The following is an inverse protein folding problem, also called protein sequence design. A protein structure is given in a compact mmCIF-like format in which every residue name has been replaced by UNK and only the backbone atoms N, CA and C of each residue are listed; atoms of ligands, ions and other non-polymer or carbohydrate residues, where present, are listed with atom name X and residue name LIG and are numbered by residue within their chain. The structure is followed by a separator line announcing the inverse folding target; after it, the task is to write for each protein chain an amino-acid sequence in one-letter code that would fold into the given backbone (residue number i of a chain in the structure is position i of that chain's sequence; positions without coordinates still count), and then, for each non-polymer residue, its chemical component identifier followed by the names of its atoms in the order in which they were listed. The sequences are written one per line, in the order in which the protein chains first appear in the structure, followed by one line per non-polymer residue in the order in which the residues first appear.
data_IF_254764449907
#
_entry.id   IF_254764449907
#
_cell.length_a   1.000
_cell.length_b   1.000
_cell.length_c   1.000
_cell.angle_alpha   90.00
_cell.angle_beta   90.00
_cell.angle_gamma   90.00
#
_symmetry.space_group_name_H-M   'P 1'
#
loop_
_entity.id
_entity.type
_entity.pdbx_description
1 polymer ?
#
# COMPACT_ATOMS: atom_id res chain seq x y z
N UNK A 1 -4.48 -25.54 8.29
CA UNK A 1 -3.87 -24.76 7.04
C UNK A 1 -4.33 -23.76 6.73
N UNK A 2 -3.85 -22.17 7.47
CA UNK A 2 -4.63 -21.53 6.91
C UNK A 2 -4.32 -21.13 5.57
N UNK A 3 -5.14 -20.54 4.74
CA UNK A 3 -4.63 -20.14 3.00
C UNK A 3 -3.13 -19.58 2.76
N UNK A 4 -2.87 -19.14 3.53
CA UNK A 4 -1.71 -18.36 3.43
C UNK A 4 -0.54 -19.17 3.60
N UNK A 5 -0.68 -20.02 4.55
CA UNK A 5 0.56 -21.59 4.82
C UNK A 5 -0.03 -22.14 3.39
N UNK A 6 -0.50 -22.56 3.08
CA UNK A 6 -1.08 -23.43 1.86
C UNK A 6 -0.62 -22.51 0.76
N UNK A 7 -0.84 -21.37 0.27
CA UNK A 7 0.20 -20.46 -0.66
C UNK A 7 1.57 -20.84 -0.59
N UNK A 8 2.18 -20.45 0.60
CA UNK A 8 3.09 -20.24 1.00
C UNK A 8 3.77 -21.73 1.00
N UNK A 9 3.28 -22.65 1.49
CA UNK A 9 3.84 -24.21 0.74
C UNK A 9 4.23 -24.17 -0.35
N UNK A 10 2.54 -24.09 -1.42
CA UNK A 10 2.90 -23.91 -3.09
C UNK A 10 3.91 -23.24 -3.38
N UNK A 11 5.04 -22.13 -3.19
CA UNK A 11 5.78 -21.46 -3.46
C UNK A 11 7.51 -22.14 -3.49
N UNK A 12 7.17 -22.74 -1.95
CA UNK A 12 8.85 -22.88 -1.43
C UNK A 12 8.76 -24.53 -1.53
N UNK A 13 7.79 -25.04 -2.57
CA UNK A 13 7.67 -26.57 -2.71
C UNK A 13 8.57 -26.94 -3.64
N UNK A 14 9.49 -27.89 -3.56
CA UNK A 14 10.02 -28.38 -4.79
C UNK A 14 9.65 -28.67 -6.25
N UNK A 15 7.75 -29.49 -6.14
CA UNK A 15 7.14 -29.59 -6.93
C UNK A 15 7.01 -28.06 -7.98
N UNK A 16 6.90 -27.27 -7.02
CA UNK A 16 6.90 -25.68 -7.87
C UNK A 16 8.24 -25.32 -8.59
N UNK A 17 9.20 -25.51 -8.23
CA UNK A 17 10.70 -25.49 -8.58
C UNK A 17 11.04 -26.01 -9.96
N UNK A 18 10.09 -27.18 -10.16
CA UNK A 18 10.15 -28.55 -11.28
C UNK A 18 9.23 -27.79 -12.30
N UNK A 19 7.90 -27.26 -11.91
CA UNK A 19 6.92 -27.02 -12.76
C UNK A 19 7.24 -25.48 -13.28
N UNK A 20 8.24 -24.83 -13.03
CA UNK A 20 8.55 -23.56 -13.82
C UNK A 20 9.61 -23.96 -15.06
N UNK A 21 9.88 -24.91 -15.35
CA UNK A 21 10.44 -25.01 -16.26
C UNK A 21 9.52 -25.89 -17.19
N UNK A 22 8.18 -26.53 -17.25
CA UNK A 22 7.33 -27.62 -17.79
C UNK A 22 6.13 -26.49 -17.94
N UNK A 23 5.77 -25.57 -17.30
CA UNK A 23 4.28 -24.77 -17.65
C UNK A 23 4.47 -23.39 -18.32
N UNK A 24 5.93 -23.20 -18.23
CA UNK A 24 5.69 -21.42 -19.05
C UNK A 24 5.42 -20.92 -18.04
N UNK A 25 6.22 -19.66 -18.50
CA UNK A 25 5.93 -18.18 -18.37
C UNK A 25 4.35 -17.70 -17.43
N UNK A 26 3.62 -18.23 -18.30
CA UNK A 26 2.09 -17.43 -17.77
C UNK A 26 1.79 -18.03 -16.79
N UNK A 27 2.08 -19.50 -15.87
CA UNK A 27 1.93 -19.85 -14.62
C UNK A 27 2.42 -19.27 -14.25
N UNK A 28 3.83 -18.91 -13.96
CA UNK A 28 4.90 -17.92 -12.84
C UNK A 28 4.02 -16.86 -13.10
N UNK A 29 3.59 -15.72 -14.02
CA UNK A 29 3.05 -15.00 -13.57
C UNK A 29 1.97 -15.22 -13.14
N UNK A 30 0.88 -16.02 -13.09
CA UNK A 30 -0.21 -15.87 -12.41
C UNK A 30 -0.11 -16.21 -11.43
N UNK A 31 0.54 -17.13 -10.27
CA UNK A 31 1.30 -17.58 -9.39
C UNK A 31 2.29 -16.45 -8.34
N UNK A 32 2.93 -15.57 -9.54
CA UNK A 32 2.98 -14.18 -9.00
C UNK A 32 2.16 -13.14 -8.78
N UNK A 33 1.59 -13.18 -9.07
CA UNK A 33 0.03 -12.43 -9.27
C UNK A 33 -0.47 -12.77 -7.99
N UNK A 34 -0.80 -13.76 -7.83
CA UNK A 34 -1.67 -14.52 -6.75
C UNK A 34 -1.25 -14.29 -5.59
N UNK A 35 0.07 -14.71 -5.25
CA UNK A 35 1.15 -14.20 -4.45
C UNK A 35 0.64 -12.65 -3.93
N UNK A 36 1.10 -11.96 -4.74
CA UNK A 36 1.13 -10.59 -4.39
C UNK A 36 -0.26 -9.69 -3.92
N UNK A 37 -1.26 -10.65 -4.66
CA UNK A 37 -2.67 -10.29 -4.22
C UNK A 37 -2.86 -10.57 -2.48
N UNK A 38 -2.51 -11.60 -2.05
CA UNK A 38 -3.17 -12.25 -0.88
C UNK A 38 -1.60 -11.86 0.01
N UNK A 39 -0.15 -11.23 -0.17
CA UNK A 39 0.29 -10.93 0.94
C UNK A 39 0.79 -9.54 0.94
N UNK A 40 1.15 -8.98 1.70
CA UNK A 40 1.67 -7.63 1.93
C UNK A 40 3.17 -7.26 1.42
N UNK A 41 3.69 -6.46 0.84
CA UNK A 41 5.11 -5.97 0.76
C UNK A 41 5.51 -4.70 1.48
N UNK A 42 6.40 -4.84 2.20
CA UNK A 42 7.51 -3.81 2.81
C UNK A 42 7.93 -2.88 1.96
N UNK A 43 7.24 -1.76 1.94
CA UNK A 43 7.83 -0.49 0.98
C UNK A 43 9.20 0.16 0.99
N UNK A 44 8.96 0.56 2.58
CA UNK A 44 10.43 1.34 3.18
C UNK A 44 10.54 0.40 4.28
N UNK A 45 11.32 0.77 5.05
CA UNK A 45 12.02 0.21 6.47
C UNK A 45 10.75 -0.24 7.64
N UNK A 46 9.68 1.02 7.27
CA UNK A 46 8.15 1.56 8.27
C UNK A 46 7.27 1.44 7.71
N UNK A 47 7.05 1.44 6.36
CA UNK A 47 6.02 1.00 5.77
C UNK A 47 5.49 -0.32 5.50
N UNK A 48 4.19 -0.68 4.73
CA UNK A 48 4.08 -1.71 4.48
C UNK A 48 2.86 -1.41 3.62
N UNK A 49 2.53 -2.11 2.73
CA UNK A 49 1.17 -1.80 1.40
C UNK A 49 0.51 -3.34 1.21
N UNK A 50 -0.70 -3.38 1.35
CA UNK A 50 -1.17 -4.49 1.28
C UNK A 50 -2.95 -4.49 0.98
N UNK A 51 -3.29 -5.95 1.36
CA UNK A 51 -4.85 -5.94 1.28
C UNK A 51 -5.61 -6.06 2.71
N UNK A 52 -7.07 -6.66 2.66
CA UNK A 52 -7.57 -6.65 3.66
C UNK A 52 -7.47 -7.60 4.61
N UNK A 53 -7.16 -8.81 4.16
CA UNK A 53 -6.61 -9.82 4.50
C UNK A 53 -5.50 -9.79 5.53
N UNK A 54 -4.29 -9.49 5.47
CA UNK A 54 -3.40 -9.06 6.41
C UNK A 54 -3.47 -8.17 7.29
N UNK A 55 -4.69 -7.40 6.48
CA UNK A 55 -4.82 -6.22 7.72
C UNK A 55 -6.22 -6.89 8.85
N UNK A 56 -6.39 -8.14 9.00
CA UNK A 56 -7.12 -8.75 9.79
C UNK A 56 -6.23 -10.29 10.10
N UNK A 57 -4.94 -9.95 9.64
CA UNK A 57 -4.06 -11.04 10.46
C UNK A 57 -2.97 -10.60 11.94
N UNK A 58 -3.36 -11.09 12.84
CA UNK A 58 -3.08 -10.61 14.11
C UNK A 58 -1.75 -11.16 13.94
N UNK A 59 -1.01 -12.28 13.22
CA UNK A 59 0.06 -12.71 13.60
C UNK A 59 0.96 -12.03 12.76
N UNK A 60 0.28 -11.52 11.46
CA UNK A 60 0.97 -10.24 10.62
C UNK A 60 1.67 -8.86 11.64
N UNK A 61 0.27 -8.60 12.26
CA UNK A 61 0.89 -6.83 12.83
C UNK A 61 1.70 -7.80 13.78
N UNK A 62 1.69 -8.28 14.60
CA UNK A 62 2.40 -8.70 15.74
C UNK A 62 4.10 -8.62 15.40
N UNK A 63 4.16 -9.87 14.24
CA UNK A 63 5.43 -9.88 13.85
C UNK A 63 6.38 -8.67 13.03
N UNK A 64 5.33 -7.94 12.76
CA UNK A 64 5.61 -6.65 11.86
C UNK A 64 5.97 -5.20 12.80
N UNK A 65 5.54 -5.81 14.06
CA UNK A 65 5.58 -4.31 15.23
C UNK A 65 4.64 -3.42 14.46
N UNK A 66 3.07 -3.53 13.78
CA UNK A 66 2.49 -2.65 13.49
C UNK A 66 1.54 -1.90 14.12
N UNK A 67 2.04 -0.82 14.15
CA UNK A 67 1.22 0.47 15.40
C UNK A 67 0.37 1.27 14.93
N UNK A 68 0.04 1.32 13.41
CA UNK A 68 -0.42 2.15 12.41
C UNK A 68 -0.97 1.61 11.43
N UNK A 69 -2.47 1.60 11.36
CA UNK A 69 -3.31 0.98 10.33
C UNK A 69 -3.58 1.95 9.69
N UNK A 70 -3.54 2.68 8.13
CA UNK A 70 -4.45 3.58 7.54
C UNK A 70 -5.02 2.68 6.10
N UNK A 71 -6.62 2.71 6.72
CA UNK A 71 -7.54 1.77 5.75
C UNK A 71 -8.05 2.80 4.69
N UNK A 72 -7.85 2.20 3.63
CA UNK A 72 -8.12 3.05 2.59
C UNK A 72 -9.10 2.66 1.46
N UNK A 73 -10.94 2.41 2.54
CA UNK A 73 -11.84 2.05 2.17
C UNK A 73 -13.09 2.53 2.95
N UNK A 74 -14.26 2.71 2.62
CA UNK A 74 -15.40 2.46 3.29
C UNK A 74 -16.06 1.81 4.32
N UNK A 75 -16.01 0.46 3.59
CA UNK A 75 -16.44 -0.72 4.16
C UNK A 75 -15.87 -1.82 4.58
N UNK A 76 -14.56 -1.71 5.08
CA UNK A 76 -13.60 -2.80 5.54
C UNK A 76 -13.24 -2.33 7.11
N UNK A 77 -13.88 -3.08 7.95
CA UNK A 77 -13.60 -2.60 9.24
C UNK A 77 -12.33 -2.37 9.62
N UNK A 78 -11.75 -2.16 11.21
CA UNK A 78 -10.86 -2.25 12.13
C UNK A 78 -10.88 -3.28 12.30
N UNK A 79 -9.98 -4.29 12.59
CA UNK A 79 -9.99 -5.66 12.80
C UNK A 79 -9.57 -5.76 14.55
N UNK A 80 -8.92 -4.78 14.73
CA UNK A 80 -8.36 -4.72 16.05
C UNK A 80 -8.18 -3.95 17.00
N UNK A 81 -8.40 -3.69 18.41
CA UNK A 81 -9.03 -2.93 19.36
C UNK A 81 -7.51 -1.91 19.42
N UNK A 82 -6.97 -0.86 20.46
CA UNK A 82 -6.58 0.05 20.74
C UNK A 82 -4.83 -0.60 21.11
N UNK A 83 -5.00 -1.91 22.07
CA UNK A 83 -4.35 -2.75 22.55
C UNK A 83 -2.84 -3.11 21.53
N UNK A 84 -3.74 -4.02 20.23
CA UNK A 84 -2.93 -4.43 19.59
C UNK A 84 -2.38 -3.40 18.23
N UNK A 85 -3.41 -2.68 17.86
CA UNK A 85 -2.94 -1.75 17.07
C UNK A 85 -3.67 -0.32 17.53
N UNK A 86 -3.08 0.33 18.12
CA UNK A 86 -3.37 1.90 18.64
C UNK A 86 -3.97 2.71 18.33
N UNK A 87 -3.14 3.65 16.36
CA UNK A 87 -3.20 4.20 16.02
C UNK A 87 -4.19 3.12 14.80
N UNK A 88 -5.10 4.03 14.09
CA UNK A 88 -5.92 3.72 12.92
C UNK A 88 -6.30 4.84 12.32
N UNK A 89 -6.20 4.95 10.58
CA UNK A 89 -7.00 6.02 10.71
C UNK A 89 -7.45 5.61 9.26
N UNK A 90 -8.77 6.37 8.51
CA UNK A 90 -9.62 5.92 7.55
C UNK A 90 -9.74 7.11 6.47
N UNK A 91 -9.35 6.47 4.83
CA UNK A 91 -10.13 7.16 3.78
C UNK A 91 -10.89 6.52 3.45
N UNK A 92 -12.49 6.83 3.74
CA UNK A 92 -13.59 6.53 3.15
C UNK A 92 -14.03 6.36 1.40
N UNK A 93 -13.03 6.07 1.15
CA UNK A 93 -13.14 6.03 -0.54
C UNK A 93 -13.54 5.11 -1.47
N UNK A 94 -14.20 5.19 -2.46
CA UNK A 94 -14.15 3.93 -3.31
C UNK A 94 -12.95 3.74 -4.47
N UNK A 95 -12.82 2.61 -5.55
CA UNK A 95 -12.08 2.46 -6.42
C UNK A 95 -12.77 2.33 -7.41
N UNK A 96 -13.95 3.22 -7.79
CA UNK A 96 -14.82 3.58 -8.82
C UNK A 96 -14.31 4.46 -10.08
N UNK A 97 -13.17 4.98 -10.05
CA UNK A 97 -12.39 5.85 -11.13
C UNK A 97 -13.00 7.97 -11.24
N UNK A 98 -14.29 7.65 -10.32
CA UNK A 98 -15.68 8.98 -10.05
C UNK A 98 -14.96 10.34 -9.89
N UNK A 99 -14.63 11.04 -10.25
CA UNK A 99 -14.22 12.66 -10.20
C UNK A 99 -14.16 13.04 -8.45
N UNK A 100 -15.26 12.55 -7.90
CA UNK A 100 -16.10 12.49 -6.32
C UNK A 100 -15.12 11.56 -5.85
N UNK A 101 -14.14 10.46 -5.75
CA UNK A 101 -13.67 9.58 -5.29
C UNK A 101 -12.11 10.04 -5.38
N UNK A 102 -12.10 10.91 -6.71
CA UNK A 102 -10.92 11.52 -6.30
C UNK A 102 -10.40 12.62 -5.45
N UNK A 103 -11.41 13.97 -5.43
CA UNK A 103 -11.61 14.62 -4.35
C UNK A 103 -11.76 14.12 -2.90
N UNK A 104 -12.45 12.96 -2.87
CA UNK A 104 -11.90 12.80 -1.63
C UNK A 104 -10.71 12.36 -1.18
N UNK A 105 -10.34 11.24 -1.95
CA UNK A 105 -8.65 10.71 -1.54
C UNK A 105 -7.68 11.99 -1.88
N UNK A 106 -8.06 12.97 -2.57
CA UNK A 106 -7.04 14.26 -2.39
C UNK A 106 -7.06 15.05 -1.30
N UNK A 107 -8.44 15.38 -0.52
CA UNK A 107 -8.93 16.00 0.75
C UNK A 107 -8.35 15.24 1.78
N UNK A 108 -8.31 13.66 1.94
CA UNK A 108 -6.91 13.53 3.11
C UNK A 108 -5.65 13.39 2.96
N UNK A 109 -5.63 13.42 1.73
CA UNK A 109 -3.72 12.85 1.28
C UNK A 109 -2.80 14.05 2.21
N UNK A 110 -3.14 15.21 2.43
CA UNK A 110 -2.35 16.11 3.24
C UNK A 110 -2.06 15.50 4.42
N UNK A 111 -3.32 15.86 5.20
CA UNK A 111 -3.36 14.99 6.56
C UNK A 111 -3.15 13.42 6.82
N UNK A 112 -3.22 12.99 6.29
CA UNK A 112 -2.86 11.54 6.51
C UNK A 112 -0.96 11.36 6.05
N UNK A 113 -0.78 11.68 4.94
CA UNK A 113 0.96 12.48 4.92
C UNK A 113 1.61 12.29 6.25
N UNK A 114 1.04 13.21 6.09
CA UNK A 114 1.40 14.62 7.76
C UNK A 114 1.85 13.22 9.24
N UNK A 115 0.40 12.53 9.63
CA UNK A 115 0.54 11.43 9.93
C UNK A 115 1.52 10.77 9.77
N UNK A 116 1.81 9.65 9.30
CA UNK A 116 2.47 8.56 8.29
C UNK A 116 3.94 9.37 8.51
N UNK A 117 3.73 10.54 8.27
CA UNK A 117 5.18 10.90 8.82
C UNK A 117 5.80 11.35 10.43
N UNK A 118 4.78 11.60 10.89
CA UNK A 118 5.08 11.93 12.10
C UNK A 118 5.24 10.38 12.61
N UNK A 119 4.43 9.15 12.27
CA UNK A 119 4.63 7.88 12.87
C UNK A 119 5.69 7.50 12.44
N UNK A 120 6.31 7.45 11.68
CA UNK A 120 7.92 7.17 11.19
C UNK A 120 8.84 7.39 11.77
N UNK A 121 8.77 9.15 12.11
CA UNK A 121 9.65 9.86 12.84
C UNK A 121 9.50 9.15 14.74
N UNK A 122 8.27 8.65 15.03
CA UNK A 122 8.30 8.27 16.67
C UNK A 122 8.62 6.53 16.22
N UNK A 123 9.35 6.00 15.70
CA UNK A 123 9.95 5.16 15.03
C UNK A 123 8.67 4.00 15.09
N UNK A 124 7.22 4.17 14.33
CA UNK A 124 6.63 3.51 14.19
C UNK A 124 6.14 2.34 13.21
N UNK A 125 6.14 1.29 12.76
CA UNK A 125 5.47 1.02 12.00
C UNK A 125 4.05 0.91 11.18
N UNK A 126 3.81 1.35 9.96
CA UNK A 126 2.37 1.21 9.50
C UNK A 126 2.20 0.34 8.00
N UNK A 127 0.71 0.08 8.72
CA UNK A 127 0.19 -0.66 7.68
C UNK A 127 -0.86 -0.18 6.51
N UNK A 128 -0.70 0.01 5.43
CA UNK A 128 -1.39 1.22 4.51
C UNK A 128 -2.37 -0.21 3.16
N UNK A 129 -3.40 -0.49 3.83
CA UNK A 129 -4.57 -0.72 3.14
C UNK A 129 -5.22 -0.52 2.38
N UNK A 130 -5.95 -1.13 1.82
CA UNK A 130 -7.64 -1.55 1.35
C UNK A 130 -7.89 -2.69 0.65
N UNK A 131 -8.72 -2.74 -0.24
CA UNK A 131 -9.38 -4.13 -0.18
C UNK A 131 -8.05 -4.73 -1.11
N UNK A 132 -8.07 -5.05 -2.23
CA UNK A 132 -6.61 -5.55 -2.65
C UNK A 132 -5.00 -5.02 -2.52
N UNK A 133 -5.02 -3.81 -2.24
CA UNK A 133 -4.08 -3.00 -1.81
C UNK A 133 -3.22 -2.80 -3.29
N UNK A 134 -3.83 -2.35 -3.92
CA UNK A 134 -3.59 -2.11 -5.84
C UNK A 134 -3.69 -0.49 -6.02
N UNK A 135 -5.36 0.55 -5.59
CA UNK A 135 -5.11 1.46 -6.28
C UNK A 135 -5.05 2.34 -4.47
N UNK A 136 -5.58 2.53 -4.21
CA UNK A 136 -6.39 3.42 -3.17
C UNK A 136 -5.10 3.88 -2.01
N UNK A 137 -4.54 2.62 -1.86
CA UNK A 137 -3.77 2.24 -0.56
C UNK A 137 -1.77 2.56 -1.29
N UNK A 138 -2.20 2.24 -2.79
CA UNK A 138 -0.90 2.49 -3.31
C UNK A 138 -0.86 4.09 -3.56
N UNK A 139 -2.17 4.54 -4.08
CA UNK A 139 -1.92 6.11 -3.63
C UNK A 139 -1.57 6.64 -2.94
N UNK A 140 -1.78 6.38 -1.56
CA UNK A 140 -1.36 7.21 -0.26
C UNK A 140 -0.05 6.86 0.13
N UNK A 141 0.55 5.49 -0.28
CA UNK A 141 1.89 5.03 -0.21
C UNK A 141 2.74 6.12 -1.37
N UNK A 142 2.38 6.31 -2.71
CA UNK A 142 3.08 7.20 -3.62
C UNK A 142 3.38 8.44 -2.90
N UNK A 143 2.26 9.22 -2.62
CA UNK A 143 1.83 10.53 -2.06
C UNK A 143 3.64 10.80 -0.40
N UNK A 144 2.99 9.63 0.13
CA UNK A 144 3.84 9.53 1.36
C UNK A 144 5.23 9.63 0.78
N UNK A 145 5.75 9.02 -0.33
CA UNK A 145 6.99 8.85 -0.58
C UNK A 145 7.69 9.89 -1.69
N UNK A 146 6.82 10.86 -1.94
CA UNK A 146 6.79 12.54 -3.07
C UNK A 146 7.21 13.19 -1.85
N UNK A 147 6.21 13.02 -0.74
CA UNK A 147 6.88 13.89 0.71
C UNK A 147 7.82 13.90 1.15
N UNK A 148 8.53 12.42 1.32
CA UNK A 148 10.13 12.21 1.93
C UNK A 148 11.17 12.04 1.52
N UNK A 149 11.04 11.51 -0.02
CA UNK A 149 12.07 11.59 -1.32
C UNK A 149 11.93 12.54 -2.17
N UNK A 150 13.59 13.04 -2.72
CA UNK A 150 13.32 13.51 -3.76
C UNK A 150 12.62 13.21 -5.13
N UNK A 151 11.52 12.39 -5.20
CA UNK A 151 11.33 11.75 -6.24
C UNK A 151 10.07 12.72 -7.11
N UNK A 152 9.96 12.44 -8.32
CA UNK A 152 8.54 13.11 -9.06
C UNK A 152 7.52 12.00 -9.16
N UNK A 153 6.93 11.92 -9.70
CA UNK A 153 5.74 11.42 -9.87
C UNK A 153 5.95 10.08 -10.33
N UNK A 154 6.50 9.54 -11.23
CA UNK A 154 6.88 8.88 -12.34
C UNK A 154 7.55 7.59 -11.59
N UNK A 155 8.59 8.25 -10.84
CA UNK A 155 9.75 7.82 -10.06
C UNK A 155 8.95 7.16 -9.00
N UNK A 156 8.03 7.60 -8.31
CA UNK A 156 7.57 7.18 -7.07
C UNK A 156 6.46 6.20 -7.66
N UNK A 157 5.92 6.02 -8.53
CA UNK A 157 4.85 5.17 -8.82
C UNK A 157 6.00 4.33 -9.41
N UNK A 158 6.95 4.36 -10.12
CA UNK A 158 7.46 2.89 -10.56
C UNK A 158 8.30 2.32 -9.65
N UNK A 159 9.15 3.31 -8.51
CA UNK A 159 9.20 2.73 -6.70
C UNK A 159 8.02 1.66 -6.44
N UNK A 160 6.54 1.82 -6.05
CA UNK A 160 5.98 1.36 -5.47
C UNK A 160 5.71 0.17 -6.44
N UNK A 161 5.46 0.32 -7.87
CA UNK A 161 5.52 -1.26 -8.84
C UNK A 161 6.89 -2.03 -8.58
N UNK A 162 7.84 -1.65 -8.40
CA UNK A 162 8.73 -2.48 -8.46
C UNK A 162 8.58 -3.82 -7.12
N UNK A 163 8.34 -2.58 -5.34
CA UNK A 163 8.10 -3.84 -4.60
C UNK A 163 7.13 -4.08 -4.44
N UNK A 164 5.61 -3.67 -4.90
CA UNK A 164 4.71 -3.97 -5.32
C UNK A 164 3.78 -4.46 -7.04
N UNK A 165 4.06 -5.46 -7.38
CA UNK A 165 4.45 -5.93 -8.71
C UNK A 165 2.37 -5.73 -9.46
N UNK A 166 1.57 -5.72 -8.02
CA UNK A 166 -0.06 -5.73 -8.32
C UNK A 166 -0.17 -4.19 -8.58
N UNK A 167 0.21 -3.48 -7.45
CA UNK A 167 0.00 -1.91 -7.60
C UNK A 167 -0.33 -1.33 -8.79
N UNK A 168 -1.09 -0.57 -8.87
CA UNK A 168 -1.57 0.45 -10.39
C UNK A 168 -2.24 -0.44 -11.54
N UNK A 169 -2.55 -1.60 -11.07
CA UNK A 169 -2.56 -2.84 -12.32
C UNK A 169 -4.24 -2.48 -12.64
N UNK A 170 -4.22 -2.43 -14.05
CA UNK A 170 -3.54 -1.76 -15.50
C UNK A 170 -3.44 -0.82 -15.65
N UNK A 171 -4.05 0.25 -14.52
CA UNK A 171 -3.92 1.64 -15.03
C UNK A 171 -3.61 2.45 -13.49
N UNK A 172 -3.12 3.39 -13.29
CA UNK A 172 -3.36 4.10 -12.03
C UNK A 172 -4.55 4.73 -11.56
N UNK A 173 -5.38 4.81 -11.07
CA UNK A 173 -7.03 5.10 -10.96
C UNK A 173 -6.78 6.60 -10.31
N UNK A 174 -5.74 6.67 -9.63
CA UNK A 174 -5.54 7.96 -8.94
C UNK A 174 -4.67 9.10 -8.93
N UNK A 175 -4.15 8.58 -10.11
CA UNK A 175 -2.98 9.42 -11.02
C UNK A 175 -3.66 11.17 -10.90
N UNK A 176 -5.10 11.91 -10.93
CA UNK A 176 -5.26 12.99 -10.39
C UNK A 176 -5.39 13.08 -9.61
N UNK A 177 -5.10 12.48 -8.38
CA UNK A 177 -5.22 12.80 -6.71
C UNK A 177 -3.61 13.01 -6.50
N UNK A 178 -2.81 11.91 -6.95
CA UNK A 178 -1.22 12.00 -6.77
C UNK A 178 -0.95 13.21 -7.51
N UNK A 179 -1.56 13.78 -8.99
CA UNK A 179 -0.74 14.91 -9.20
C UNK A 179 -0.98 15.94 -8.86
N UNK A 180 -2.32 16.10 -8.48
CA UNK A 180 -2.64 17.60 -7.80
C UNK A 180 -2.06 17.49 -5.98
N UNK A 181 -1.87 16.32 -5.58
CA UNK A 181 -1.06 16.52 -4.35
C UNK A 181 0.56 16.99 -4.26
N UNK A 182 1.37 16.33 -5.46
CA UNK A 182 2.12 16.77 -5.84
C UNK A 182 3.07 18.14 -5.97
N UNK A 183 1.84 18.67 -7.15
CA UNK A 183 1.91 20.25 -7.11
C UNK A 183 1.56 21.39 -6.33
N UNK A 184 0.19 20.79 -5.35
CA UNK A 184 -0.34 21.72 -4.23
C UNK A 184 0.48 21.64 -3.04
N UNK A 185 0.98 20.45 -2.69
CA UNK A 185 1.62 20.23 -1.61
C UNK A 185 3.06 20.29 -1.53
N UNK A 186 3.46 19.38 -2.58
CA UNK A 186 5.62 18.96 -2.15
C UNK A 186 5.78 20.11 -2.93
N UNK A 187 5.51 20.54 -4.08
CA UNK A 187 6.23 21.66 -4.96
C UNK A 187 6.13 23.29 -4.26
N UNK A 188 5.00 23.36 -3.93
CA UNK A 188 4.37 24.62 -3.24
C UNK A 188 6.00 24.27 -1.93
N UNK A 189 5.49 23.72 -0.96
CA UNK A 189 6.49 23.54 -0.14
C UNK A 189 7.46 23.60 -0.26
N UNK A 190 8.18 22.99 -1.30
CA UNK A 190 9.87 23.09 -1.46
C UNK A 190 9.94 24.66 -2.63
N UNK A 191 9.28 25.36 -2.85
CA UNK A 191 9.18 26.97 -3.71
C UNK A 191 9.65 27.57 -1.96
N UNK A 192 9.05 27.64 -1.01
CA UNK A 192 9.33 28.28 0.32
C UNK A 192 10.01 28.09 1.29
N UNK A 193 10.82 26.81 0.86
CA UNK A 193 12.48 26.20 1.45
C UNK A 193 13.72 27.20 1.04
N UNK A 194 13.10 27.80 -0.48
CA UNK A 194 14.40 28.50 -1.17
C UNK A 194 14.10 29.60 -1.40
N UNK A 195 13.21 30.42 -0.42
CA UNK A 195 13.52 31.86 0.12
C UNK A 195 13.57 32.32 1.27
#
# INVERSE_FOLDING_TARGET
MELSEYVRSIYTSPAYRFDRKERGFLTYAYMRYTYNVLFSNKITNRVWLGNYIEASNEEFMVRNHIRVVINCSKDIPFYFDGNTVPYQYRIPVDDDRQPESMAIMYSYLPEIVRLMREHVLRGHNIYVHCHAGMQRSACVVVCYLLSMCSMNVDEAIAFVKHKRPIAFTPFVNFRPSINAYYRNVVVRSNGCRKR
#
